data_IF_531419766252
#
_entry.id   IF_531419766252
#
_cell.length_a   1.000
_cell.length_b   1.000
_cell.length_c   1.000
_cell.angle_alpha   90.00
_cell.angle_beta   90.00
_cell.angle_gamma   90.00
#
_symmetry.space_group_name_H-M   'P 1'
#
loop_
_entity.id
_entity.type
_entity.pdbx_description
1 polymer ?
#
# COMPACT_ATOMS: atom_id res chain seq x y z
N UNK A 1 -41.70 -37.44 -12.39
CA UNK A 1 -41.40 -36.59 -11.60
C UNK A 1 -41.80 -36.36 -10.52
N UNK A 2 -41.60 -36.53 -9.11
CA UNK A 2 -42.65 -35.99 -8.01
C UNK A 2 -41.93 -34.85 -7.57
N UNK A 3 -42.74 -34.38 -6.91
CA UNK A 3 -43.03 -33.00 -6.60
C UNK A 3 -42.10 -32.84 -4.99
N UNK A 4 -42.14 -34.03 -4.52
CA UNK A 4 -40.78 -33.99 -3.29
C UNK A 4 -39.39 -34.26 -3.87
N UNK A 5 -39.10 -34.66 -5.33
CA UNK A 5 -37.89 -34.46 -5.01
C UNK A 5 -37.09 -33.63 -5.68
N UNK A 6 -38.21 -32.52 -6.12
CA UNK A 6 -37.76 -31.08 -7.06
C UNK A 6 -37.40 -29.80 -5.56
N UNK A 7 -38.49 -30.67 -4.32
CA UNK A 7 -38.04 -29.47 -3.10
C UNK A 7 -37.36 -30.11 -2.53
N UNK A 8 -36.41 -31.14 -2.39
CA UNK A 8 -35.23 -31.63 -1.39
C UNK A 8 -34.22 -31.40 -2.41
N UNK A 9 -34.21 -31.39 -3.83
CA UNK A 9 -33.19 -30.96 -4.52
C UNK A 9 -32.58 -29.45 -4.32
N UNK A 10 -33.51 -28.52 -4.14
CA UNK A 10 -33.85 -26.76 -4.50
C UNK A 10 -33.43 -26.50 -2.66
N UNK A 11 -33.64 -27.39 -1.31
CA UNK A 11 -33.38 -27.57 -0.15
C UNK A 11 -31.65 -27.53 -0.03
N UNK A 12 -31.55 -28.53 -0.78
CA UNK A 12 -30.12 -29.26 -0.38
C UNK A 12 -29.11 -27.88 -0.98
N UNK A 13 -29.38 -27.37 -2.45
CA UNK A 13 -29.17 -26.23 -3.23
C UNK A 13 -28.55 -24.77 -2.34
N UNK A 14 -29.58 -24.44 -1.64
CA UNK A 14 -29.71 -23.33 -0.63
C UNK A 14 -28.74 -23.97 0.26
N UNK A 15 -28.67 -24.78 0.52
CA UNK A 15 -27.92 -24.69 1.99
C UNK A 15 -26.23 -24.45 1.46
N UNK A 16 -25.62 -24.80 0.85
CA UNK A 16 -24.43 -24.97 -0.11
C UNK A 16 -23.84 -23.59 -0.71
N UNK A 17 -24.79 -22.87 -0.59
CA UNK A 17 -24.69 -21.46 -1.21
C UNK A 17 -23.81 -20.68 -0.37
N UNK A 18 -24.49 -20.90 0.93
CA UNK A 18 -24.71 -19.95 2.49
C UNK A 18 -22.63 -19.73 2.73
N UNK A 19 -21.76 -21.00 2.26
CA UNK A 19 -20.93 -21.46 2.82
C UNK A 19 -19.67 -20.36 2.03
N UNK A 20 -19.83 -20.33 1.01
CA UNK A 20 -18.71 -19.91 0.21
C UNK A 20 -18.08 -18.23 -0.15
N UNK A 21 -18.72 -17.24 0.77
CA UNK A 21 -18.91 -16.00 0.47
C UNK A 21 -18.02 -15.31 1.18
N UNK A 22 -17.63 -15.66 2.47
CA UNK A 22 -16.60 -14.60 3.34
C UNK A 22 -15.18 -14.52 3.15
N UNK A 23 -14.58 -15.56 2.48
CA UNK A 23 -12.59 -16.04 2.47
C UNK A 23 -12.30 -15.31 1.62
N UNK A 24 -13.57 -14.89 0.16
CA UNK A 24 -12.36 -14.00 -1.16
C UNK A 24 -12.43 -13.01 -1.02
N UNK A 25 -13.42 -12.10 -0.22
CA UNK A 25 -13.04 -10.37 -0.19
C UNK A 25 -11.91 -10.53 0.57
N UNK A 26 -11.32 -10.96 1.94
CA UNK A 26 -9.99 -11.02 2.84
C UNK A 26 -8.99 -11.26 1.79
N UNK A 27 -9.10 -12.47 1.22
CA UNK A 27 -7.47 -12.79 0.19
C UNK A 27 -7.41 -11.43 -0.85
N UNK A 28 -8.28 -11.20 -1.39
CA UNK A 28 -8.23 -9.96 -2.56
C UNK A 28 -7.90 -9.16 -2.26
N UNK A 29 -8.25 -8.33 -0.58
CA UNK A 29 -7.99 -7.32 0.28
C UNK A 29 -6.47 -7.53 0.49
N UNK A 30 -6.58 -9.10 0.82
CA UNK A 30 -4.58 -8.99 1.10
C UNK A 30 -3.58 -8.88 0.51
N UNK A 31 -4.06 -9.38 -0.86
CA UNK A 31 -3.68 -9.36 -2.44
C UNK A 31 -3.14 -7.69 -2.79
N UNK A 32 -4.37 -7.15 -2.45
CA UNK A 32 -4.20 -5.91 -2.79
C UNK A 32 -3.46 -4.95 -2.02
N UNK A 33 -3.15 -5.46 -0.90
CA UNK A 33 -2.27 -4.40 0.65
C UNK A 33 -0.67 -4.86 0.31
N UNK A 34 -0.59 -6.13 -0.51
CA UNK A 34 0.79 -6.99 -0.56
C UNK A 34 1.48 -5.99 -1.62
N UNK A 35 0.52 -5.88 -3.20
CA UNK A 35 0.81 -5.65 -4.10
C UNK A 35 1.15 -3.73 -4.49
N UNK A 36 0.01 -3.51 -3.28
CA UNK A 36 0.42 -1.58 -3.53
C UNK A 36 1.76 -1.33 -2.59
N UNK A 37 1.57 -2.20 -1.21
CA UNK A 37 3.30 -2.05 -0.36
C UNK A 37 4.14 -2.23 -1.33
N UNK A 38 4.20 -3.42 -2.12
CA UNK A 38 5.79 -3.59 -3.30
C UNK A 38 5.81 -2.45 -4.49
N UNK A 39 4.82 -2.52 -5.00
CA UNK A 39 4.87 -0.71 -5.62
C UNK A 39 5.35 0.01 -5.16
N UNK A 40 4.54 0.44 -3.52
CA UNK A 40 5.96 1.74 -3.11
C UNK A 40 7.33 1.09 -2.98
N UNK A 41 7.72 0.01 -2.47
CA UNK A 41 8.78 -0.32 -2.64
C UNK A 41 9.39 0.00 -3.50
N UNK A 42 9.13 -0.41 -5.09
CA UNK A 42 9.64 -0.39 -5.87
C UNK A 42 9.95 0.73 -6.91
N UNK A 43 8.79 1.75 -6.73
CA UNK A 43 8.64 2.70 -7.34
C UNK A 43 10.25 4.21 -6.19
N UNK A 44 9.81 3.16 -4.81
CA UNK A 44 11.04 4.37 -3.98
C UNK A 44 12.45 3.80 -4.52
N UNK A 45 12.72 2.73 -5.05
CA UNK A 45 13.98 1.78 -5.11
C UNK A 45 14.44 2.30 -6.58
N UNK A 46 13.02 2.93 -7.47
CA UNK A 46 13.25 3.16 -8.91
C UNK A 46 13.78 4.33 -9.09
N UNK A 47 12.89 5.37 -8.38
CA UNK A 47 13.35 7.19 -7.91
C UNK A 47 14.65 7.15 -7.27
N UNK A 48 15.18 6.20 -6.54
CA UNK A 48 16.83 6.49 -6.04
C UNK A 48 17.57 6.16 -7.00
N UNK A 49 17.09 4.96 -7.88
CA UNK A 49 18.61 4.90 -8.83
C UNK A 49 18.26 5.64 -9.97
N UNK A 50 17.15 6.04 -10.36
CA UNK A 50 17.18 7.62 -11.79
C UNK A 50 18.07 8.71 -10.33
N UNK A 51 17.98 8.87 -9.60
CA UNK A 51 18.53 9.88 -9.12
C UNK A 51 20.07 9.97 -8.94
N UNK A 52 20.66 8.71 -8.81
CA UNK A 52 21.62 8.35 -8.45
C UNK A 52 22.31 8.79 -9.78
N UNK A 53 21.84 7.76 -11.17
CA UNK A 53 22.05 7.21 -12.01
C UNK A 53 21.95 8.92 -13.21
N UNK A 54 21.09 9.34 -12.98
CA UNK A 54 20.76 10.38 -13.84
C UNK A 54 21.26 11.95 -13.42
N UNK A 55 22.09 11.45 -12.36
CA UNK A 55 22.72 12.93 -11.07
C UNK A 55 21.51 14.05 -11.09
N UNK A 56 20.04 13.81 -10.52
CA UNK A 56 19.37 15.13 -10.72
C UNK A 56 18.43 14.79 -9.68
N UNK A 57 17.81 15.50 -8.71
CA UNK A 57 16.98 15.56 -7.92
C UNK A 57 15.58 14.80 -8.43
N UNK A 58 15.03 13.84 -7.86
CA UNK A 58 13.63 13.17 -8.51
C UNK A 58 12.88 13.12 -7.32
N UNK A 59 11.34 13.55 -7.44
CA UNK A 59 10.58 13.53 -6.50
C UNK A 59 9.91 12.75 -6.71
N UNK A 60 9.09 12.30 -5.19
CA UNK A 60 8.28 10.91 -5.20
C UNK A 60 6.79 11.40 -4.93
N UNK A 61 5.74 11.82 -4.92
CA UNK A 61 4.57 12.06 -4.54
C UNK A 61 3.46 10.84 -3.52
N UNK A 62 3.86 10.45 -2.51
CA UNK A 62 3.11 9.60 -2.01
C UNK A 62 1.65 10.23 -1.66
N UNK A 63 0.50 10.01 -2.17
CA UNK A 63 -0.80 9.78 -2.13
C UNK A 63 -1.81 10.08 -3.03
N UNK A 64 -3.22 10.91 -2.54
CA UNK A 64 -4.32 10.97 -3.31
C UNK A 64 -4.36 12.10 -4.27
N UNK A 65 -3.51 13.23 -4.16
CA UNK A 65 -3.24 14.31 -5.06
C UNK A 65 -1.90 15.23 -5.19
N UNK A 66 -1.60 15.27 -6.65
CA UNK A 66 -0.68 16.09 -7.29
C UNK A 66 -0.90 16.27 -8.75
N UNK A 67 -1.20 17.46 -9.02
CA UNK A 67 -0.71 17.78 -10.67
C UNK A 67 0.13 17.18 -11.36
N UNK A 68 -0.23 16.79 -12.33
CA UNK A 68 0.12 15.51 -13.27
C UNK A 68 1.48 16.13 -13.81
N UNK A 69 2.88 16.04 -13.45
CA UNK A 69 4.14 16.70 -13.15
C UNK A 69 4.90 15.49 -13.43
N UNK A 70 5.07 15.44 -15.37
CA UNK A 70 5.79 14.31 -15.83
C UNK A 70 7.11 14.25 -15.20
N UNK A 71 7.72 15.34 -14.03
CA UNK A 71 9.01 15.23 -13.65
C UNK A 71 8.82 14.73 -11.94
N UNK A 72 7.56 14.56 -11.78
CA UNK A 72 7.16 13.91 -10.31
C UNK A 72 6.91 12.46 -10.46
N UNK A 73 7.17 11.29 -9.67
CA UNK A 73 7.14 10.29 -9.63
C UNK A 73 5.56 9.97 -8.87
N UNK A 74 4.45 9.33 -8.82
CA UNK A 74 3.62 9.49 -8.04
C UNK A 74 3.13 7.91 -7.81
N UNK A 75 3.31 8.25 -6.65
CA UNK A 75 2.10 6.45 -5.85
C UNK A 75 1.10 6.57 -5.33
N UNK A 76 0.24 5.71 -5.22
CA UNK A 76 -1.17 5.76 -4.52
C UNK A 76 -1.68 4.48 -4.63
N UNK A 77 -2.10 4.29 -4.00
CA UNK A 77 -2.77 3.11 -3.39
C UNK A 77 -3.70 2.17 -4.02
N UNK A 78 -3.19 0.98 -4.48
CA UNK A 78 -3.74 0.33 -5.48
C UNK A 78 -5.08 -0.89 -5.01
N UNK A 79 -6.51 -0.75 -5.45
CA UNK A 79 -7.06 -1.66 -5.46
C UNK A 79 -7.95 -1.16 -4.49
N UNK A 80 -8.64 -1.92 -3.25
CA UNK A 80 -9.17 -1.52 -1.91
C UNK A 80 -8.61 -0.63 -1.16
N UNK A 81 -7.16 -0.81 -1.01
CA UNK A 81 -5.77 -0.22 -0.29
C UNK A 81 -6.32 1.38 0.16
N UNK A 82 -5.69 1.61 1.13
CA UNK A 82 -5.61 3.54 1.54
C UNK A 82 -4.44 4.00 2.40
N UNK A 83 -3.93 4.85 2.35
CA UNK A 83 -2.63 5.47 2.75
C UNK A 83 -3.56 5.72 4.06
N UNK A 84 -2.94 5.36 5.36
CA UNK A 84 -3.30 6.21 6.31
C UNK A 84 -3.09 7.14 7.08
N UNK A 85 -1.29 6.91 6.26
CA UNK A 85 -0.23 8.76 6.98
C UNK A 85 -0.85 9.26 5.89
N UNK A 86 -0.61 10.85 5.80
CA UNK A 86 -0.52 12.21 5.42
C UNK A 86 0.39 12.11 3.93
N UNK A 87 -0.84 12.70 3.13
CA UNK A 87 -0.03 12.54 2.16
C UNK A 87 1.79 13.43 1.83
N UNK A 88 2.94 12.78 1.40
CA UNK A 88 4.07 13.18 1.21
C UNK A 88 4.75 13.35 0.04
N UNK A 89 5.12 14.52 0.05
CA UNK A 89 6.51 14.42 -1.30
C UNK A 89 7.69 14.16 -0.92
N UNK A 90 8.68 13.02 -1.15
CA UNK A 90 10.15 12.89 -1.22
C UNK A 90 10.83 13.62 -2.01
N UNK A 91 11.77 13.75 -1.55
CA UNK A 91 12.98 14.49 -2.42
C UNK A 91 14.26 13.43 -2.44
N UNK A 92 14.63 12.30 -3.67
CA UNK A 92 15.71 11.97 -3.64
C UNK A 92 16.77 12.62 -4.37
N UNK A 93 18.13 13.01 -3.70
CA UNK A 93 18.76 13.78 -3.99
C UNK A 93 20.13 12.99 -4.51
N UNK A 94 20.95 13.57 -5.91
CA UNK A 94 21.79 12.95 -6.56
C UNK A 94 22.63 11.91 -6.02
N UNK A 95 23.15 12.02 -4.53
CA UNK A 95 24.24 11.00 -3.48
C UNK A 95 23.11 10.12 -3.28
N UNK A 96 22.02 9.68 -3.38
CA UNK A 96 20.75 8.65 -2.99
C UNK A 96 20.56 8.80 -1.51
N UNK A 97 21.05 10.06 -1.23
CA UNK A 97 20.02 10.58 0.33
C UNK A 97 18.73 11.60 -0.44
N UNK A 98 17.91 11.04 1.36
CA UNK A 98 16.10 11.66 1.37
C UNK A 98 16.42 12.99 1.85
N UNK A 99 15.75 13.82 1.50
CA UNK A 99 15.35 15.35 1.87
C UNK A 99 13.79 14.85 2.81
N UNK A 100 13.80 14.33 3.55
CA UNK A 100 12.55 13.81 4.36
C UNK A 100 11.75 15.13 4.66
N UNK A 101 10.58 16.08 4.77
CA UNK A 101 9.86 16.78 5.43
C UNK A 101 10.11 16.46 6.97
N UNK A 102 10.17 17.66 7.57
CA UNK A 102 9.77 17.50 9.24
C UNK A 102 9.05 16.89 9.62
N UNK A 103 7.57 17.37 9.42
CA UNK A 103 6.13 16.44 9.43
C UNK A 103 6.37 15.18 9.34
N UNK A 104 7.02 14.71 8.17
CA UNK A 104 7.02 13.49 7.81
C UNK A 104 7.98 12.41 8.28
N UNK A 105 8.60 12.81 9.29
CA UNK A 105 10.09 12.65 10.02
C UNK A 105 9.32 11.75 11.85
N UNK A 106 9.84 10.64 11.51
CA UNK A 106 9.47 10.13 12.94
C UNK A 106 11.59 10.54 13.46
N UNK A 107 10.92 11.12 14.73
CA UNK A 107 11.75 11.56 15.77
C UNK A 107 12.65 10.17 16.73
N UNK A 108 13.51 9.60 16.06
CA UNK A 108 14.33 8.52 16.99
C UNK A 108 15.64 8.81 16.32
N UNK A 109 16.48 7.77 16.93
CA UNK A 109 18.25 8.02 16.79
C UNK A 109 17.92 8.13 15.02
N UNK A 110 17.66 7.48 14.56
CA UNK A 110 17.62 6.58 12.79
C UNK A 110 16.31 7.11 12.20
N UNK A 111 16.23 8.21 12.54
CA UNK A 111 15.58 9.10 11.39
C UNK A 111 14.78 8.82 10.34
N UNK A 112 13.44 8.35 10.71
CA UNK A 112 13.04 7.30 9.25
C UNK A 112 11.67 8.37 8.93
N UNK A 113 10.89 8.38 7.66
CA UNK A 113 9.82 8.58 7.03
C UNK A 113 8.78 7.03 7.15
N UNK A 114 7.44 7.04 7.53
CA UNK A 114 7.03 5.84 7.52
C UNK A 114 5.47 5.83 6.72
N UNK A 115 4.93 4.82 6.11
CA UNK A 115 4.09 4.84 5.48
C UNK A 115 2.75 3.77 5.62
N UNK A 116 1.88 3.87 6.22
CA UNK A 116 1.30 3.35 6.73
C UNK A 116 -0.10 2.81 5.80
N UNK A 117 -0.26 1.97 4.96
CA UNK A 117 -1.21 0.82 4.15
C UNK A 117 -2.02 0.29 4.57
N UNK A 118 -3.37 0.09 4.53
CA UNK A 118 -4.41 -0.69 4.94
C UNK A 118 -4.98 -1.07 4.24
N UNK A 119 -5.80 -2.46 4.05
CA UNK A 119 -6.08 -3.51 3.34
C UNK A 119 -7.60 -2.44 2.90
N UNK A 120 -8.03 -2.05 3.58
CA UNK A 120 -9.26 -1.16 3.16
C UNK A 120 -9.74 -0.16 4.03
N UNK A 121 -10.68 1.03 3.10
CA UNK A 121 -10.55 2.52 4.33
C UNK A 121 -11.87 1.87 5.46
N UNK A 122 -12.99 1.09 5.49
CA UNK A 122 -14.01 0.80 6.39
C UNK A 122 -13.47 -0.32 7.06
N UNK A 123 -13.63 -0.32 8.27
CA UNK A 123 -13.29 -1.65 9.11
C UNK A 123 -12.01 -2.81 8.79
N UNK A 124 -10.90 -1.49 8.37
CA UNK A 124 -9.67 -2.18 8.27
C UNK A 124 -9.01 -3.26 9.38
N UNK A 125 -8.72 -4.31 8.76
CA UNK A 125 -8.26 -5.42 9.88
C UNK A 125 -6.81 -5.43 9.75
N UNK A 126 -5.64 -5.68 8.22
CA UNK A 126 -4.60 -5.61 8.47
C UNK A 126 -3.74 -3.97 7.61
N UNK A 127 -2.56 -3.96 7.91
CA UNK A 127 -1.77 -2.91 7.53
C UNK A 127 -0.35 -3.33 7.30
N UNK A 128 0.44 -2.30 6.46
CA UNK A 128 1.81 -2.68 6.07
C UNK A 128 2.29 -1.39 6.38
N UNK A 129 3.28 -1.20 6.92
CA UNK A 129 4.05 0.39 7.27
C UNK A 129 5.17 0.01 6.38
N UNK A 130 5.48 0.89 5.75
CA UNK A 130 7.04 0.62 5.27
C UNK A 130 8.09 1.61 5.95
N UNK A 131 9.13 1.85 6.62
CA UNK A 131 10.31 3.12 6.63
C UNK A 131 10.91 3.11 5.93
N UNK A 132 11.43 3.91 5.32
CA UNK A 132 12.64 4.46 4.66
C UNK A 132 13.55 5.57 5.50
N UNK A 133 14.98 5.46 5.31
CA UNK A 133 15.59 6.53 6.42
C UNK A 133 16.22 7.48 5.37
N UNK A 134 17.08 8.45 5.85
CA UNK A 134 17.40 9.92 5.11
C UNK A 134 18.59 9.34 4.48
N UNK A 135 19.35 7.65 4.53
CA UNK A 135 19.72 7.23 3.65
C UNK A 135 19.58 6.83 2.25
N UNK A 136 18.13 6.97 2.10
CA UNK A 136 17.59 6.27 0.97
C UNK A 136 17.02 4.62 0.76
N UNK A 137 17.53 4.14 2.07
CA UNK A 137 17.21 2.57 2.62
C UNK A 137 15.97 2.64 3.37
N UNK A 138 15.05 1.35 2.68
CA UNK A 138 14.06 0.89 3.27
C UNK A 138 14.55 -0.32 4.38
N UNK A 139 14.27 0.62 5.54
CA UNK A 139 14.69 -0.13 6.56
C UNK A 139 13.68 -1.16 7.43
N UNK A 140 12.30 -1.14 7.09
CA UNK A 140 11.43 -2.23 7.50
C UNK A 140 9.95 -2.26 6.85
N UNK A 141 9.56 -2.89 6.78
CA UNK A 141 7.84 -3.31 6.04
C UNK A 141 7.88 -4.26 7.06
N UNK A 142 6.73 -3.57 8.04
CA UNK A 142 5.71 -4.42 9.36
C UNK A 142 4.58 -4.35 8.82
N UNK A 143 4.31 -5.86 8.99
CA UNK A 143 2.70 -6.47 9.07
C UNK A 143 2.00 -5.66 10.49
N UNK A 144 0.86 -5.63 10.49
CA UNK A 144 0.08 -5.12 11.65
C UNK A 144 -1.40 -5.22 11.52
N UNK A 145 -1.73 -4.06 12.36
CA UNK A 145 -3.63 -3.98 12.54
C UNK A 145 -3.22 -2.33 12.10
N UNK A 146 -4.54 -2.21 11.22
CA UNK A 146 -4.91 -0.83 10.74
C UNK A 146 -5.49 -0.18 11.70
N UNK A 147 -4.50 1.02 12.40
CA UNK A 147 -5.36 1.88 13.60
C UNK A 147 -5.55 3.23 13.02
#
# INVERSE_FOLDING_TARGET
>A
MTLIEFVVSIIVLSIIVVLAVPTLSTMINQQNLNKSADELIMLLKHARSIAILERRTVLVHIGTLSPVDPQILHWQPSGNTVLKSADTTLTFMPNGLLNIPSHAMVHTPTAFCSFMICDQAVAAQRSKTISISRMGRIQKVVEGKCL
#
